data_IF_365012169003
#
_entry.id   IF_365012169003
#
_cell.length_a   1.000
_cell.length_b   1.000
_cell.length_c   1.000
_cell.angle_alpha   90.00
_cell.angle_beta   90.00
_cell.angle_gamma   90.00
#
_symmetry.space_group_name_H-M   'P 1'
#
loop_
_entity.id
_entity.type
_entity.pdbx_description
1 polymer ?
#
# COMPACT_ATOMS: atom_id res chain seq x y z
N UNK A 1 -30.15 12.51 4.58
CA UNK A 1 -28.97 12.29 4.89
C UNK A 1 -27.79 13.01 3.69
N UNK A 2 -26.85 14.14 4.51
CA UNK A 2 -26.22 14.28 3.12
C UNK A 2 -25.13 13.34 2.55
N UNK A 3 -25.14 12.98 1.46
CA UNK A 3 -24.71 12.32 0.94
C UNK A 3 -23.53 13.45 0.19
N UNK A 4 -22.00 13.34 0.51
CA UNK A 4 -20.90 14.04 0.02
C UNK A 4 -20.89 13.32 -1.56
N UNK A 5 -21.09 14.51 -2.60
CA UNK A 5 -20.64 13.46 -4.10
C UNK A 5 -19.09 13.28 -4.44
N UNK A 6 -18.23 13.11 -3.44
CA UNK A 6 -16.89 13.93 -3.28
C UNK A 6 -16.12 12.60 -4.53
N UNK A 7 -15.69 13.34 -5.17
CA UNK A 7 -14.87 12.01 -6.20
C UNK A 7 -13.57 11.57 -5.79
N UNK A 8 -13.69 10.19 -5.67
CA UNK A 8 -12.48 9.16 -4.90
C UNK A 8 -11.62 9.59 -5.75
N UNK A 9 -11.02 9.96 -7.05
CA UNK A 9 -10.30 10.23 -7.81
C UNK A 9 -9.35 11.74 -7.71
N UNK A 10 -8.33 11.46 -7.05
CA UNK A 10 -7.34 12.88 -6.74
C UNK A 10 -7.00 13.28 -7.78
N UNK A 11 -6.33 12.55 -9.08
CA UNK A 11 -5.55 12.51 -10.15
C UNK A 11 -5.69 11.64 -10.87
N UNK A 12 -6.07 12.27 -12.36
CA UNK A 12 -5.99 11.09 -13.40
C UNK A 12 -5.12 11.22 -14.33
N UNK A 13 -3.94 10.27 -14.69
CA UNK A 13 -2.98 10.59 -15.60
C UNK A 13 -3.40 9.28 -16.75
N UNK A 14 -4.87 9.57 -18.02
CA UNK A 14 -4.96 8.65 -19.17
C UNK A 14 -5.17 7.47 -17.96
N UNK A 15 -4.52 6.40 -18.15
CA UNK A 15 -5.16 5.08 -17.89
C UNK A 15 -5.26 4.54 -16.31
N UNK A 16 -4.09 5.66 -15.48
CA UNK A 16 -3.72 6.01 -14.19
C UNK A 16 -4.75 6.95 -13.31
N UNK A 17 -5.41 5.96 -12.16
CA UNK A 17 -6.40 6.73 -11.70
C UNK A 17 -5.39 6.68 -10.18
N UNK A 18 -4.90 8.26 -9.69
CA UNK A 18 -4.27 7.60 -8.18
C UNK A 18 -6.00 8.48 -7.67
N UNK A 19 -5.85 7.41 -6.64
CA UNK A 19 -6.78 7.75 -5.52
C UNK A 19 -7.01 8.80 -4.02
N UNK A 20 -7.63 9.35 -3.93
CA UNK A 20 -7.41 10.14 -2.43
C UNK A 20 -6.82 8.97 -1.10
N UNK A 21 -7.80 8.01 -1.25
CA UNK A 21 -7.54 7.13 -0.16
C UNK A 21 -5.57 6.09 -0.30
N UNK A 22 -5.64 6.54 -1.62
CA UNK A 22 -3.99 5.72 -1.94
C UNK A 22 -2.95 7.09 -1.47
N UNK A 23 -3.38 8.33 -1.53
CA UNK A 23 -2.77 9.61 -0.92
C UNK A 23 -2.54 9.70 0.33
N UNK A 24 -3.74 9.19 1.23
CA UNK A 24 -4.15 9.27 2.59
C UNK A 24 -3.09 8.38 3.14
N UNK A 25 -2.64 6.80 2.78
CA UNK A 25 -1.72 5.98 3.02
C UNK A 25 -0.38 6.51 3.22
N UNK A 26 -0.01 7.06 1.77
CA UNK A 26 1.55 7.46 1.37
C UNK A 26 1.68 8.27 2.34
N UNK A 27 0.90 9.56 2.78
CA UNK A 27 1.21 10.93 3.76
C UNK A 27 1.35 10.28 4.95
N UNK A 28 0.44 9.45 5.49
CA UNK A 28 0.54 8.36 6.59
C UNK A 28 1.95 7.86 7.43
N UNK A 29 2.42 7.29 6.06
CA UNK A 29 3.69 6.56 6.64
C UNK A 29 4.65 7.45 6.58
N UNK A 30 5.00 8.32 5.45
CA UNK A 30 6.08 9.40 5.66
C UNK A 30 5.88 10.62 6.53
N UNK A 31 4.84 10.69 7.44
CA UNK A 31 4.43 11.53 8.15
C UNK A 31 4.89 10.65 9.76
N UNK A 32 4.77 9.47 9.73
CA UNK A 32 4.87 8.69 10.89
C UNK A 32 6.93 8.64 10.72
N UNK A 33 7.43 7.79 9.68
CA UNK A 33 8.17 7.56 9.69
C UNK A 33 9.45 9.06 9.86
N UNK A 34 8.51 10.65 9.43
CA UNK A 34 9.82 11.43 9.69
C UNK A 34 9.49 11.99 11.19
N UNK A 35 8.56 11.79 11.93
CA UNK A 35 8.51 12.05 13.38
C UNK A 35 8.83 11.02 13.93
N UNK A 36 9.07 9.53 13.70
CA UNK A 36 9.65 8.99 14.66
C UNK A 36 11.54 8.99 14.33
N UNK A 37 11.91 9.31 13.30
CA UNK A 37 13.37 10.03 13.18
C UNK A 37 13.77 11.00 13.91
N UNK A 38 12.60 12.21 13.56
CA UNK A 38 13.18 13.29 14.12
C UNK A 38 13.13 13.63 15.91
N UNK A 39 12.05 12.64 16.25
CA UNK A 39 12.33 12.98 17.35
C UNK A 39 11.97 11.90 18.92
N UNK A 40 11.56 10.42 18.32
CA UNK A 40 11.85 9.47 18.55
C UNK A 40 13.39 8.79 18.62
N UNK A 41 13.70 8.66 17.97
CA UNK A 41 14.94 8.02 17.84
C UNK A 41 15.84 8.24 17.86
N UNK A 42 16.92 8.26 17.87
CA UNK A 42 18.30 9.64 18.45
C UNK A 42 19.66 8.69 18.04
N UNK A 43 19.71 7.46 18.14
CA UNK A 43 20.73 6.02 17.61
C UNK A 43 20.72 6.22 16.69
N UNK A 44 22.10 6.61 16.00
CA UNK A 44 22.40 6.54 14.33
C UNK A 44 22.14 5.10 13.82
N UNK A 45 22.77 4.21 14.35
CA UNK A 45 22.29 2.59 13.99
C UNK A 45 20.81 2.43 13.99
N UNK A 46 20.00 3.18 15.15
CA UNK A 46 18.36 2.50 15.02
C UNK A 46 18.00 3.19 14.14
N UNK A 47 18.65 4.57 13.79
CA UNK A 47 17.81 5.08 12.89
C UNK A 47 17.59 4.11 11.13
N UNK A 48 18.82 3.74 10.73
CA UNK A 48 18.97 3.23 9.89
C UNK A 48 18.49 1.65 9.91
N UNK A 49 18.05 0.56 10.73
CA UNK A 49 17.02 -0.43 10.98
C UNK A 49 16.28 0.08 10.87
N UNK A 50 15.24 1.00 11.58
CA UNK A 50 14.07 1.85 11.25
C UNK A 50 13.81 1.95 9.78
N UNK A 51 14.79 2.78 9.08
CA UNK A 51 14.44 3.31 7.62
C UNK A 51 14.27 1.80 6.95
N UNK A 52 14.95 0.37 7.27
CA UNK A 52 15.47 -0.90 6.36
C UNK A 52 13.84 -1.36 6.80
N UNK A 53 13.08 -1.36 8.08
CA UNK A 53 12.56 -1.89 8.67
C UNK A 53 10.88 -1.49 8.38
N UNK A 54 10.83 -0.06 8.01
CA UNK A 54 9.58 0.68 7.15
C UNK A 54 9.22 0.16 5.45
N UNK A 55 10.87 0.13 4.89
CA UNK A 55 10.96 -0.14 3.86
C UNK A 55 10.14 -2.08 3.68
N UNK A 56 10.86 -2.55 4.61
CA UNK A 56 10.01 -3.90 4.20
C UNK A 56 8.59 -4.12 4.86
N UNK A 57 8.12 -3.27 5.57
CA UNK A 57 7.16 -3.17 5.94
C UNK A 57 5.92 -2.98 4.57
N UNK A 58 6.39 -2.04 4.15
CA UNK A 58 6.14 -1.35 3.05
C UNK A 58 6.08 -2.82 1.40
N UNK A 59 6.63 -3.48 1.70
CA UNK A 59 7.02 -4.25 0.45
C UNK A 59 5.77 -5.69 1.06
N UNK A 60 5.67 -5.80 2.57
CA UNK A 60 5.20 -6.77 2.95
C UNK A 60 3.94 -6.39 2.93
N UNK A 61 3.51 -5.39 3.12
CA UNK A 61 1.53 -4.97 3.24
C UNK A 61 1.33 -5.05 1.10
N UNK A 62 2.06 -4.87 0.47
CA UNK A 62 1.92 -4.99 -1.24
C UNK A 62 1.49 -6.36 -1.01
N UNK A 63 3.18 -7.23 -1.03
CA UNK A 63 3.00 -8.61 -1.40
C UNK A 63 2.20 -9.48 -0.35
N UNK A 64 1.77 -9.06 0.80
CA UNK A 64 1.01 -10.21 1.48
C UNK A 64 -0.57 -9.71 1.16
N UNK A 65 -0.81 -8.51 1.04
CA UNK A 65 -2.16 -7.89 0.59
C UNK A 65 -2.62 -9.00 -0.68
N UNK A 66 -1.38 -8.74 -1.61
CA UNK A 66 -1.82 -9.44 -3.13
C UNK A 66 -2.00 -11.05 -2.45
N UNK A 67 -0.74 -11.63 -1.84
CA UNK A 67 -1.08 -12.81 -2.41
C UNK A 67 -2.31 -13.62 -1.16
N UNK A 68 -2.42 -12.79 -0.55
CA UNK A 68 -3.88 -12.82 0.38
C UNK A 68 -5.11 -12.98 -0.81
N UNK A 69 -5.10 -12.11 -1.06
CA UNK A 69 -6.23 -11.75 -2.07
C UNK A 69 -6.15 -13.35 -3.03
N UNK A 70 -4.77 -13.45 -3.58
CA UNK A 70 -5.26 -14.70 -4.68
C UNK A 70 -4.85 -15.70 -4.30
N UNK A 71 -4.21 -15.97 -2.41
CA UNK A 71 -4.98 -16.96 -2.39
C UNK A 71 -6.41 -17.95 -1.42
N UNK A 72 -6.79 -16.61 -1.11
CA UNK A 72 -8.14 -16.51 0.13
C UNK A 72 -9.81 -16.15 -0.90
N UNK A 73 -9.20 -15.44 -1.90
CA UNK A 73 -10.77 -14.77 -3.12
C UNK A 73 -10.53 -15.62 -4.30
N UNK A 74 -9.68 -15.93 -4.99
CA UNK A 74 -9.53 -17.02 -6.40
C UNK A 74 -8.62 -17.50 -6.83
N UNK A 75 -8.05 -18.81 -5.97
CA UNK A 75 -7.03 -19.29 -6.32
C UNK A 75 -6.87 -19.68 -7.63
N UNK A 76 -8.29 -20.68 -8.03
CA UNK A 76 -8.30 -20.94 -9.86
C UNK A 76 -7.83 -20.57 -10.32
N UNK A 77 -8.36 -19.08 -10.53
CA UNK A 77 -8.48 -18.10 -11.63
C UNK A 77 -7.07 -17.78 -11.59
N UNK A 78 -6.14 -17.17 -10.46
CA UNK A 78 -4.67 -17.13 -10.59
C UNK A 78 -3.67 -18.60 -10.81
N UNK A 79 -4.29 -19.42 -10.79
CA UNK A 79 -3.65 -20.97 -11.48
C UNK A 79 -3.55 -21.15 -12.63
N UNK A 80 -4.32 -20.28 -13.31
CA UNK A 80 -4.40 -20.79 -14.58
C UNK A 80 -3.55 -19.29 -15.38
N UNK A 81 -4.04 -18.30 -14.60
CA UNK A 81 -3.17 -16.67 -14.81
C UNK A 81 -2.32 -16.00 -14.23
N UNK A 82 -0.99 -17.27 -14.01
CA UNK A 82 -0.23 -17.08 -12.38
C UNK A 82 0.89 -15.47 -12.94
N UNK A 83 0.64 -14.80 -14.17
CA UNK A 83 1.48 -13.67 -14.75
C UNK A 83 0.68 -12.75 -13.88
N UNK A 84 -0.68 -12.46 -13.68
CA UNK A 84 -1.80 -11.55 -13.56
C UNK A 84 -2.07 -11.48 -11.56
N UNK A 85 -1.10 -12.31 -10.80
CA UNK A 85 -0.52 -12.19 -9.57
C UNK A 85 0.77 -11.21 -9.57
N UNK A 86 0.99 -10.43 -10.63
CA UNK A 86 1.97 -9.33 -10.65
C UNK A 86 1.16 -8.33 -10.93
N UNK A 87 0.04 -8.26 -11.57
CA UNK A 87 -0.88 -6.84 -11.95
C UNK A 87 -1.65 -6.26 -10.84
N UNK A 88 -0.87 -6.01 -9.85
CA UNK A 88 -1.43 -4.69 -8.93
C UNK A 88 -2.41 -3.82 -9.14
N UNK A 89 -2.36 -3.26 -10.59
CA UNK A 89 -3.28 -2.22 -11.15
C UNK A 89 -4.55 -2.54 -11.22
N UNK A 90 -4.59 -4.10 -11.40
CA UNK A 90 -5.92 -4.55 -11.59
C UNK A 90 -6.71 -4.63 -10.00
N UNK A 91 -6.33 -3.79 -9.11
CA UNK A 91 -6.75 -4.36 -7.87
C UNK A 91 -6.59 -5.71 -7.00
N UNK A 92 -7.52 -6.15 -6.23
CA UNK A 92 -7.49 -7.25 -5.63
C UNK A 92 -6.65 -7.14 -4.22
N UNK A 93 -6.75 -6.60 -3.50
CA UNK A 93 -5.77 -6.57 -2.14
C UNK A 93 -6.35 -7.10 -1.10
N UNK A 94 -5.84 -7.85 -0.25
CA UNK A 94 -6.21 -8.82 1.36
C UNK A 94 -5.98 -7.58 2.11
N UNK A 95 -6.77 -7.17 3.40
CA UNK A 95 -6.68 -6.96 4.05
C UNK A 95 -6.49 -7.64 5.56
N UNK A 96 -6.87 -8.95 5.90
CA UNK A 96 -6.46 -9.82 6.43
C UNK A 96 -4.56 -10.09 7.00
#
# INVERSE_FOLDING_TARGET
>A
MFINNFDPVAFNFFALEIRWYSLSYIFGIILAWIYCKRFLIKDEHELKLFDDLISFLIIGVIVGGRLGYVIFYNPIYYLKNPIEILMLWNGGMSFH
#
